data_IF_971625976901
#
_entry.id   IF_971625976901
#
_cell.length_a   1.000
_cell.length_b   1.000
_cell.length_c   1.000
_cell.angle_alpha   90.00
_cell.angle_beta   90.00
_cell.angle_gamma   90.00
#
_symmetry.space_group_name_H-M   'P 1'
#
loop_
_entity.id
_entity.type
_entity.pdbx_description
1 polymer ?
#
# COMPACT_ATOMS: atom_id res chain seq x y z
N UNK A 1 31.95 32.22 -69.59
CA UNK A 1 32.55 31.36 -68.81
C UNK A 1 32.03 31.62 -67.40
N UNK A 2 31.37 31.45 -66.76
CA UNK A 2 30.55 31.47 -65.51
C UNK A 2 30.52 30.41 -64.68
N UNK A 3 31.54 30.43 -63.64
CA UNK A 3 31.86 29.11 -62.37
C UNK A 3 30.67 29.15 -61.59
N UNK A 4 29.40 28.16 -61.83
CA UNK A 4 28.39 28.09 -60.97
C UNK A 4 28.93 27.09 -59.17
N UNK A 5 29.49 27.74 -58.13
CA UNK A 5 30.16 26.76 -57.04
C UNK A 5 28.56 26.60 -56.48
N UNK A 6 28.51 25.07 -56.59
CA UNK A 6 27.41 24.74 -55.77
C UNK A 6 27.78 24.52 -54.63
N UNK A 7 27.09 25.35 -52.96
CA UNK A 7 26.93 25.08 -52.02
C UNK A 7 26.46 24.02 -51.56
N UNK A 8 26.76 22.82 -51.04
CA UNK A 8 26.02 21.26 -50.38
C UNK A 8 26.06 22.32 -49.13
N UNK A 9 24.75 22.13 -48.37
CA UNK A 9 24.46 22.59 -47.39
C UNK A 9 24.37 21.22 -46.39
N UNK A 10 25.11 20.82 -45.73
CA UNK A 10 25.84 19.89 -44.72
C UNK A 10 24.42 20.00 -43.31
N UNK A 11 23.50 19.39 -43.74
CA UNK A 11 22.26 19.28 -42.24
C UNK A 11 22.71 18.00 -41.34
N UNK A 12 23.17 18.30 -40.30
CA UNK A 12 23.45 17.52 -39.48
C UNK A 12 22.08 17.47 -38.50
N UNK A 13 21.55 15.76 -38.77
CA UNK A 13 20.72 15.92 -37.90
C UNK A 13 21.31 15.38 -36.00
N UNK A 14 20.69 16.42 -35.47
CA UNK A 14 21.02 15.69 -33.97
C UNK A 14 19.89 15.01 -33.72
N UNK A 15 19.91 13.50 -33.37
CA UNK A 15 19.79 12.84 -32.73
C UNK A 15 19.51 12.86 -31.19
N UNK A 16 18.80 13.49 -30.64
CA UNK A 16 18.35 13.85 -29.35
C UNK A 16 18.30 12.23 -28.61
N UNK A 17 19.43 11.71 -27.78
CA UNK A 17 19.26 9.95 -27.64
C UNK A 17 18.07 10.95 -26.31
N UNK A 18 17.06 10.41 -25.92
CA UNK A 18 16.18 11.00 -25.26
C UNK A 18 16.44 9.68 -23.67
N UNK A 19 17.48 9.42 -22.99
CA UNK A 19 17.03 8.39 -21.81
C UNK A 19 16.37 8.40 -20.61
N UNK A 20 15.39 7.31 -20.74
CA UNK A 20 14.21 7.30 -19.71
C UNK A 20 14.88 8.21 -18.24
N UNK A 21 13.98 8.55 -18.02
CA UNK A 21 14.03 9.66 -17.16
C UNK A 21 13.59 8.43 -15.76
N UNK A 22 14.71 7.78 -14.85
CA UNK A 22 14.30 6.50 -14.20
C UNK A 22 13.81 7.43 -13.26
N UNK A 23 12.83 7.24 -12.68
CA UNK A 23 12.58 8.02 -11.20
C UNK A 23 13.06 7.37 -9.91
N UNK A 24 13.79 8.07 -9.04
CA UNK A 24 14.54 7.60 -8.10
C UNK A 24 13.56 7.17 -7.05
N UNK A 25 14.39 6.01 -6.26
CA UNK A 25 14.01 5.75 -5.24
C UNK A 25 13.35 6.47 -4.48
N UNK A 26 12.10 6.11 -3.26
CA UNK A 26 12.06 6.98 -2.27
C UNK A 26 12.29 6.23 -1.45
N UNK A 27 13.04 6.91 0.13
CA UNK A 27 13.26 5.98 0.97
C UNK A 27 12.94 6.84 2.45
N UNK A 28 12.27 6.06 3.26
CA UNK A 28 11.84 6.46 4.41
C UNK A 28 12.72 6.20 5.67
N UNK A 29 13.69 7.76 5.73
CA UNK A 29 14.51 8.07 6.63
C UNK A 29 13.81 7.97 8.18
N UNK A 30 14.50 7.56 9.14
CA UNK A 30 13.82 7.76 10.24
C UNK A 30 14.51 8.60 11.25
N UNK A 31 15.83 8.57 10.87
CA UNK A 31 16.69 8.64 11.63
C UNK A 31 16.39 10.29 12.52
N UNK A 32 16.19 11.13 11.92
CA UNK A 32 15.52 12.45 12.22
C UNK A 32 14.20 12.69 12.95
N UNK A 33 13.97 11.55 12.70
CA UNK A 33 12.16 11.47 13.19
C UNK A 33 12.31 11.40 14.76
N UNK A 34 10.97 12.37 15.26
CA UNK A 34 11.25 12.51 17.03
C UNK A 34 10.14 11.37 17.54
N UNK A 35 10.88 10.44 18.27
CA UNK A 35 9.86 9.97 19.82
C UNK A 35 8.32 10.17 19.79
N UNK A 36 7.34 9.59 19.80
CA UNK A 36 6.04 10.07 20.26
C UNK A 36 5.50 11.04 19.02
N UNK A 37 5.66 11.26 18.23
CA UNK A 37 5.26 12.47 16.96
C UNK A 37 4.78 11.37 16.25
N UNK A 38 3.69 12.06 15.26
CA UNK A 38 3.73 11.44 13.69
C UNK A 38 4.95 11.45 13.14
N UNK A 39 5.37 10.37 12.49
CA UNK A 39 6.26 10.26 10.98
C UNK A 39 6.23 11.72 10.26
N UNK A 40 7.38 12.42 9.90
CA UNK A 40 7.17 13.93 9.67
C UNK A 40 7.21 13.10 7.41
N UNK A 41 7.73 11.99 7.29
CA UNK A 41 7.62 11.11 5.83
C UNK A 41 6.54 10.62 5.38
N UNK A 42 5.98 10.47 6.88
CA UNK A 42 4.53 10.17 6.14
C UNK A 42 3.08 10.78 6.49
N UNK A 43 2.14 10.71 5.94
CA UNK A 43 0.72 11.28 6.04
C UNK A 43 -0.54 10.53 6.97
N UNK A 44 -0.36 10.65 7.94
CA UNK A 44 -1.22 9.45 8.88
C UNK A 44 -2.65 10.17 8.51
N UNK A 45 -3.64 8.82 7.61
CA UNK A 45 -4.62 9.00 7.07
C UNK A 45 -5.88 8.68 8.29
N UNK A 46 -5.51 6.94 8.51
CA UNK A 46 -6.54 6.11 9.63
C UNK A 46 -5.26 5.99 10.45
N UNK A 47 -5.75 6.26 11.70
CA UNK A 47 -5.24 5.60 12.86
C UNK A 47 -4.45 6.31 13.36
N UNK A 48 -3.91 5.53 14.41
CA UNK A 48 -3.00 6.49 15.14
C UNK A 48 -1.00 5.82 14.84
N UNK A 49 -0.36 6.76 13.99
CA UNK A 49 0.75 6.57 13.69
C UNK A 49 2.04 7.30 14.02
N UNK A 50 2.79 6.80 15.41
CA UNK A 50 3.83 7.34 15.63
C UNK A 50 4.84 7.01 15.40
N UNK A 51 6.58 7.37 15.90
CA UNK A 51 7.84 7.41 15.88
C UNK A 51 8.08 6.28 17.10
N UNK A 52 8.47 5.22 17.18
CA UNK A 52 9.00 4.44 18.51
C UNK A 52 9.78 4.32 18.30
N UNK A 53 10.33 3.27 19.37
CA UNK A 53 11.83 2.94 19.47
C UNK A 53 11.61 1.29 19.97
N UNK A 54 12.45 0.69 18.85
CA UNK A 54 12.74 -0.69 19.12
C UNK A 54 14.17 -0.99 18.78
N UNK A 55 14.93 -1.67 19.56
CA UNK A 55 15.90 -2.42 19.99
C UNK A 55 16.83 -1.62 19.77
N UNK A 56 16.63 -0.11 20.01
CA UNK A 56 17.66 0.74 19.90
C UNK A 56 17.39 1.71 18.58
N UNK A 57 16.66 1.34 17.31
CA UNK A 57 16.47 1.87 16.43
C UNK A 57 15.33 2.54 16.32
N UNK A 58 14.97 3.94 15.71
CA UNK A 58 13.38 4.11 15.65
C UNK A 58 12.82 3.67 14.22
N UNK A 59 11.56 3.47 14.57
CA UNK A 59 10.37 2.54 14.07
C UNK A 59 9.02 3.51 13.69
N UNK A 60 8.56 3.50 12.75
CA UNK A 60 7.02 3.57 13.08
C UNK A 60 6.34 2.51 13.66
N UNK A 61 5.24 2.76 14.44
CA UNK A 61 4.64 2.64 15.05
C UNK A 61 3.07 2.59 14.88
N UNK A 62 2.41 1.62 14.28
CA UNK A 62 0.64 2.04 14.05
C UNK A 62 0.50 0.90 15.94
N UNK A 63 -0.80 1.78 16.37
CA UNK A 63 -1.23 1.07 17.41
C UNK A 63 -2.68 1.17 17.77
N UNK A 64 -3.54 0.24 16.86
CA UNK A 64 -5.24 0.02 16.51
C UNK A 64 -5.93 -0.21 18.43
N UNK A 65 -5.24 -0.53 19.33
CA UNK A 65 -5.81 -0.80 20.16
C UNK A 65 -6.87 0.41 20.62
N UNK A 66 -6.52 1.59 21.07
CA UNK A 66 -7.20 2.78 21.34
C UNK A 66 -8.24 2.55 20.86
N UNK A 67 -8.17 2.42 19.32
CA UNK A 67 -9.68 2.52 18.59
C UNK A 67 -11.33 1.60 18.90
N UNK A 68 -10.68 0.58 19.43
CA UNK A 68 -11.38 -0.56 19.80
C UNK A 68 -11.72 -0.98 20.91
N UNK A 69 -11.35 -0.37 21.86
CA UNK A 69 -11.19 -0.02 23.17
C UNK A 69 -12.00 1.42 24.07
N UNK A 70 -12.24 2.38 23.16
CA UNK A 70 -12.71 3.56 23.55
C UNK A 70 -14.21 3.54 23.48
N UNK A 71 -14.30 3.88 24.81
CA UNK A 71 -15.93 4.48 25.16
C UNK A 71 -16.31 5.56 24.58
N UNK A 72 -15.36 6.68 23.98
CA UNK A 72 -15.54 7.76 23.82
C UNK A 72 -16.40 7.65 22.00
N UNK A 73 -16.54 7.83 21.99
CA UNK A 73 -17.53 7.58 20.61
C UNK A 73 -16.28 7.51 19.07
N UNK A 74 -15.53 6.39 19.02
CA UNK A 74 -14.61 6.49 18.02
C UNK A 74 -15.50 6.53 16.75
N UNK A 75 -16.64 6.54 16.11
CA UNK A 75 -16.61 6.76 15.13
C UNK A 75 -16.56 8.21 14.61
N UNK A 76 -16.76 9.22 15.72
CA UNK A 76 -16.71 10.63 15.32
C UNK A 76 -14.98 10.86 14.49
N UNK A 77 -14.43 10.54 15.55
CA UNK A 77 -12.51 10.52 15.05
C UNK A 77 -12.24 9.78 14.12
N UNK A 78 -13.10 8.19 13.59
CA UNK A 78 -12.99 8.07 12.41
C UNK A 78 -13.11 8.38 11.22
N UNK A 79 -14.71 8.95 11.34
CA UNK A 79 -15.48 10.21 10.29
C UNK A 79 -14.43 11.14 10.18
N UNK A 80 -13.71 11.74 10.83
CA UNK A 80 -13.02 12.53 10.59
C UNK A 80 -11.38 12.14 9.98
N UNK A 81 -10.80 11.07 10.20
CA UNK A 81 -9.85 10.64 9.81
C UNK A 81 -10.35 10.06 7.51
N UNK A 82 -11.65 9.25 7.59
CA UNK A 82 -12.16 8.98 6.40
C UNK A 82 -12.02 10.22 5.48
N UNK A 83 -12.39 10.81 6.23
CA UNK A 83 -13.00 12.43 5.51
C UNK A 83 -11.77 12.78 4.67
N UNK A 84 -10.58 13.10 5.67
CA UNK A 84 -9.19 13.71 5.39
C UNK A 84 -8.70 12.14 3.80
N UNK A 85 -9.06 11.47 4.38
CA UNK A 85 -8.36 10.15 2.75
C UNK A 85 -9.26 9.75 1.64
N UNK A 86 -10.72 10.28 1.98
CA UNK A 86 -11.61 10.01 1.08
C UNK A 86 -12.36 11.04 0.66
N UNK A 87 -12.36 12.41 0.90
CA UNK A 87 -12.68 13.28 1.17
C UNK A 87 -14.69 13.77 1.49
N UNK A 88 -15.18 14.83 0.99
CA UNK A 88 -16.13 14.76 1.51
C UNK A 88 -17.78 14.74 1.03
N UNK A 89 -17.35 14.35 -1.08
CA UNK A 89 -18.38 14.10 -1.87
C UNK A 89 -18.44 13.07 -1.81
N UNK A 90 -18.18 11.52 -0.56
CA UNK A 90 -18.95 10.55 -1.23
C UNK A 90 -19.97 10.19 0.15
N UNK A 91 -20.88 10.25 -0.17
CA UNK A 91 -22.06 10.20 1.00
C UNK A 91 -21.62 8.53 1.41
N UNK A 92 -21.76 7.58 0.42
CA UNK A 92 -22.16 6.29 0.51
C UNK A 92 -20.59 5.94 1.29
N UNK A 93 -19.56 6.26 1.14
CA UNK A 93 -18.75 5.96 1.90
C UNK A 93 -19.05 6.73 3.15
N UNK A 94 -19.32 7.91 3.73
CA UNK A 94 -19.51 7.79 5.20
C UNK A 94 -20.59 7.44 5.92
N UNK A 95 -21.39 6.84 5.06
CA UNK A 95 -22.31 5.89 5.74
C UNK A 95 -21.59 4.42 6.30
N UNK A 96 -20.48 3.64 5.65
CA UNK A 96 -19.68 2.96 5.87
C UNK A 96 -18.74 3.03 6.83
N UNK A 97 -18.52 4.86 7.12
CA UNK A 97 -17.07 4.81 8.16
C UNK A 97 -16.58 4.06 9.03
N UNK A 98 -17.67 3.09 9.96
CA UNK A 98 -17.08 1.90 10.68
C UNK A 98 -16.51 1.14 9.76
N UNK A 99 -16.40 1.19 8.89
CA UNK A 99 -15.17 0.18 8.35
C UNK A 99 -13.76 0.92 8.07
N UNK A 100 -14.18 1.76 7.37
CA UNK A 100 -12.78 2.36 7.43
C UNK A 100 -11.90 2.45 8.77
N UNK A 101 -12.57 2.81 10.25
CA UNK A 101 -11.63 2.60 11.18
C UNK A 101 -11.02 1.52 11.18
N UNK A 102 -11.02 0.46 10.89
CA UNK A 102 -10.80 -1.23 10.90
C UNK A 102 -9.24 -0.84 10.17
N UNK A 103 -9.07 -0.18 9.31
CA UNK A 103 -8.45 -0.10 8.52
C UNK A 103 -7.13 1.38 8.66
N UNK A 104 -6.13 1.11 9.59
CA UNK A 104 -4.93 1.85 9.46
C UNK A 104 -4.53 2.07 8.42
N UNK A 105 -4.43 3.51 7.73
CA UNK A 105 -3.16 3.75 7.01
C UNK A 105 -2.52 5.32 7.04
N UNK A 106 -1.14 4.98 6.50
CA UNK A 106 -0.55 5.84 6.99
C UNK A 106 0.50 6.02 5.29
N UNK A 107 0.49 7.09 4.38
CA UNK A 107 0.97 7.60 2.80
C UNK A 107 1.82 7.83 2.59
N UNK A 108 3.10 7.71 1.91
CA UNK A 108 4.09 7.82 1.73
C UNK A 108 4.21 9.22 0.99
N UNK A 109 4.79 10.44 1.92
CA UNK A 109 4.87 11.93 1.00
C UNK A 109 5.95 12.09 -0.14
N UNK A 110 5.30 12.38 -0.69
CA UNK A 110 6.88 12.55 -1.93
C UNK A 110 6.67 11.70 -3.18
N UNK A 111 5.25 10.89 -2.96
CA UNK A 111 4.51 9.66 -3.94
C UNK A 111 3.47 9.47 -4.18
N UNK A 112 3.29 10.79 -5.26
CA UNK A 112 1.84 10.80 -5.49
C UNK A 112 1.15 10.28 -6.44
N UNK A 113 2.04 9.43 -7.23
CA UNK A 113 1.50 8.73 -8.51
C UNK A 113 2.37 7.29 -8.47
N UNK A 114 2.18 6.28 -7.88
CA UNK A 114 2.78 5.05 -8.43
C UNK A 114 2.35 4.05 -9.42
N UNK A 115 2.60 3.74 -10.49
CA UNK A 115 2.45 3.11 -11.36
C UNK A 115 2.82 1.47 -11.78
N UNK A 116 4.33 1.60 -11.80
CA UNK A 116 4.92 0.64 -11.57
C UNK A 116 6.24 0.69 -10.91
N UNK A 117 6.51 -0.23 -10.50
CA UNK A 117 7.73 -0.55 -9.37
C UNK A 117 7.87 -1.61 -8.67
N UNK A 118 8.65 -1.71 -7.31
CA UNK A 118 8.85 -2.46 -6.04
C UNK A 118 8.54 -1.19 -4.94
N UNK A 119 7.42 -1.82 -4.06
CA UNK A 119 7.26 -1.37 -2.48
C UNK A 119 8.19 -2.58 -1.29
N UNK A 120 9.01 -1.90 -0.90
CA UNK A 120 9.25 -2.89 -0.06
C UNK A 120 9.26 -2.20 1.65
N UNK A 121 8.97 -3.30 2.60
CA UNK A 121 9.43 -2.86 4.38
C UNK A 121 9.43 -3.72 4.90
N UNK A 122 9.95 -3.18 6.02
CA UNK A 122 10.58 -4.27 7.26
C UNK A 122 9.14 -4.51 8.36
N UNK A 123 8.81 -5.46 8.65
CA UNK A 123 7.29 -5.28 9.58
C UNK A 123 7.92 -5.92 10.80
N UNK A 124 7.05 -5.87 11.80
CA UNK A 124 7.10 -6.92 12.89
C UNK A 124 5.44 -6.52 13.95
N UNK A 125 4.75 -7.88 13.51
CA UNK A 125 3.54 -7.58 14.59
C UNK A 125 3.32 -7.97 15.73
N UNK A 126 3.59 -6.65 16.70
CA UNK A 126 3.53 -6.98 17.62
C UNK A 126 2.54 -7.16 18.99
N UNK A 127 1.25 -6.86 18.56
CA UNK A 127 0.04 -7.35 19.47
C UNK A 127 -1.50 -6.71 18.79
N UNK A 128 -2.37 -7.64 19.29
CA UNK A 128 -3.66 -7.53 19.00
C UNK A 128 -4.23 -8.68 19.08
N UNK A 129 -5.65 -8.64 19.30
CA UNK A 129 -6.42 -9.99 19.88
C UNK A 129 -7.10 -10.34 18.56
N UNK A 130 -7.88 -9.24 18.03
CA UNK A 130 -8.75 -9.49 16.96
C UNK A 130 -7.61 -9.59 15.91
N UNK A 131 -7.07 -9.05 15.65
CA UNK A 131 -6.06 -9.36 14.37
C UNK A 131 -4.83 -8.78 14.79
N UNK A 132 -3.18 -9.19 13.99
CA UNK A 132 -2.10 -8.79 13.93
C UNK A 132 -1.68 -8.50 12.70
N UNK A 133 -1.92 -7.64 11.89
CA UNK A 133 -1.63 -7.48 10.78
C UNK A 133 -1.01 -6.45 10.50
N UNK A 134 0.44 -6.56 9.42
CA UNK A 134 0.79 -5.62 8.72
C UNK A 134 0.90 -5.56 7.05
N UNK A 135 1.13 -4.33 6.31
CA UNK A 135 0.91 -4.68 5.12
C UNK A 135 1.19 -3.06 4.43
N UNK A 136 1.14 -3.33 2.93
CA UNK A 136 1.34 -1.90 2.20
C UNK A 136 0.19 -1.77 1.52
N UNK A 137 -0.36 -0.64 0.98
CA UNK A 137 -1.38 -0.05 0.59
C UNK A 137 -1.08 0.84 -0.71
N UNK A 138 -1.58 0.83 -1.61
CA UNK A 138 -0.96 0.98 -3.33
C UNK A 138 -2.63 1.52 -3.68
N UNK A 139 -2.06 2.16 -5.21
CA UNK A 139 -3.20 2.51 -5.86
C UNK A 139 -4.59 2.84 -4.94
N UNK A 140 -4.27 3.75 -4.35
CA UNK A 140 -4.90 4.70 -3.52
C UNK A 140 -5.31 6.02 -4.28
N UNK A 141 -6.68 6.01 -4.37
CA UNK A 141 -7.26 6.92 -5.17
C UNK A 141 -7.82 7.94 -4.41
N UNK A 142 -7.99 9.58 -5.20
CA UNK A 142 -8.63 10.45 -4.65
C UNK A 142 -10.23 9.54 -3.59
N UNK A 143 -11.14 8.94 -4.56
CA UNK A 143 -12.46 8.48 -4.18
C UNK A 143 -12.37 7.70 -2.75
N UNK A 144 -11.29 7.28 -2.09
CA UNK A 144 -11.10 5.98 -1.28
C UNK A 144 -10.51 4.23 -1.62
N UNK A 145 -10.53 3.91 -2.51
CA UNK A 145 -10.82 3.25 -3.25
C UNK A 145 -8.82 2.35 -3.46
N UNK A 146 -8.87 1.33 -2.84
CA UNK A 146 -7.62 1.26 -2.88
C UNK A 146 -7.05 -0.57 -2.81
N UNK A 147 -6.34 -0.57 -3.38
CA UNK A 147 -5.55 -2.04 -3.28
C UNK A 147 -4.33 -2.18 -2.09
N UNK A 148 -4.16 -3.22 -1.45
CA UNK A 148 -3.82 -3.52 -0.06
C UNK A 148 -3.02 -5.14 0.00
N UNK A 149 -1.81 -5.44 0.29
CA UNK A 149 -1.00 -6.43 0.54
C UNK A 149 -1.02 -6.86 1.84
N UNK A 150 -1.58 -8.20 2.61
CA UNK A 150 -1.33 -7.83 4.21
C UNK A 150 -0.77 -9.07 4.34
N UNK A 151 0.37 -9.23 5.53
CA UNK A 151 -0.09 -10.43 6.18
C UNK A 151 -0.94 -10.46 7.23
N UNK A 152 -1.20 -11.80 7.79
CA UNK A 152 -1.51 -11.77 9.11
C UNK A 152 -1.60 -12.55 10.54
N UNK A 153 -0.62 -12.37 11.60
CA UNK A 153 -0.27 -13.00 11.86
C UNK A 153 -1.38 -14.43 13.09
N UNK A 154 -2.19 -14.10 13.19
CA UNK A 154 -3.75 -14.78 13.63
C UNK A 154 -3.88 -15.62 12.91
N UNK A 155 -3.76 -15.12 11.53
CA UNK A 155 -4.66 -16.44 10.31
C UNK A 155 -2.96 -16.88 9.47
N UNK A 156 -1.98 -16.94 9.93
CA UNK A 156 -0.93 -17.42 8.94
C UNK A 156 -0.31 -16.78 7.65
N UNK A 157 -1.50 -15.74 7.27
CA UNK A 157 -1.64 -15.56 5.77
C UNK A 157 -1.19 -14.50 5.17
N UNK A 158 -1.13 -14.37 3.69
CA UNK A 158 -1.15 -13.27 3.09
C UNK A 158 -2.37 -13.34 2.16
N UNK A 159 -2.84 -11.70 1.93
CA UNK A 159 -3.82 -11.56 0.99
C UNK A 159 -3.45 -10.73 0.24
N UNK A 160 -4.14 -10.47 -0.55
CA UNK A 160 -4.11 -9.23 -1.66
C UNK A 160 -6.17 -8.69 -1.58
N UNK A 161 -5.95 -7.61 -1.26
CA UNK A 161 -7.55 -7.04 -0.72
C UNK A 161 -7.42 -6.10 -1.71
N UNK A 162 -8.39 -5.66 -2.22
CA UNK A 162 -9.28 -4.44 -2.70
C UNK A 162 -10.11 -3.36 -1.70
N UNK A 163 -10.14 -2.27 -2.23
CA UNK A 163 -11.29 -1.75 -1.21
C UNK A 163 -11.68 -0.85 -2.61
N UNK A 164 -13.14 -0.72 -2.52
CA UNK A 164 -13.72 -0.05 -3.62
C UNK A 164 -15.55 0.02 -2.82
N UNK A 165 -15.99 1.74 -3.25
CA UNK A 165 -17.30 1.85 -2.78
C UNK A 165 -17.31 1.61 -1.21
N UNK A 166 -16.10 1.62 -0.01
CA UNK A 166 -16.67 1.38 1.07
C UNK A 166 -16.68 -0.04 1.54
N UNK A 167 -16.34 -0.99 0.63
CA UNK A 167 -16.17 -2.27 1.24
C UNK A 167 -14.79 -2.53 0.62
N UNK A 168 -14.42 -3.64 1.78
CA UNK A 168 -13.33 -4.49 1.56
C UNK A 168 -13.51 -5.77 1.14
N UNK A 169 -12.65 -6.18 -0.07
CA UNK A 169 -12.94 -7.75 -0.45
C UNK A 169 -11.59 -8.01 -0.63
N UNK A 170 -11.63 -9.63 -0.52
CA UNK A 170 -9.99 -10.40 -0.65
C UNK A 170 -10.09 -10.49 -2.56
N UNK A 171 -8.67 -10.36 -2.99
CA UNK A 171 -8.91 -10.64 -3.97
C UNK A 171 -7.93 -11.54 -4.46
N UNK A 172 -7.22 -12.26 -4.10
CA UNK A 172 -6.55 -13.03 -4.21
C UNK A 172 -5.81 -13.60 -2.53
N UNK A 173 -5.96 -14.89 -2.22
CA UNK A 173 -5.55 -15.63 -1.27
C UNK A 173 -4.17 -16.02 -1.56
N UNK A 174 -3.31 -15.94 -0.23
CA UNK A 174 -1.39 -17.20 -0.80
C UNK A 174 -2.14 -18.62 0.17
N UNK A 175 -1.41 -19.13 -0.07
CA UNK A 175 -1.65 -20.52 0.82
C UNK A 175 -2.16 -20.19 2.35
N UNK A 176 -2.66 -20.88 2.49
CA UNK A 176 -3.24 -20.75 4.15
C UNK A 176 -2.41 -21.34 5.23
N UNK A 177 -2.16 -20.57 6.31
CA UNK A 177 -1.52 -21.61 7.16
C UNK A 177 -0.09 -21.62 7.20
N UNK A 178 0.69 -20.56 6.14
CA UNK A 178 2.09 -21.80 5.40
C UNK A 178 2.75 -20.19 6.57
N UNK A 179 2.61 -19.18 6.68
CA UNK A 179 3.47 -18.27 7.07
C UNK A 179 3.13 -17.89 8.41
N UNK A 180 4.00 -18.88 9.47
CA UNK A 180 4.25 -18.83 10.96
C UNK A 180 5.52 -18.18 11.05
N UNK A 181 5.39 -17.31 11.15
CA UNK A 181 6.46 -15.73 10.97
C UNK A 181 7.02 -15.91 12.48
N UNK A 182 8.13 -15.71 13.29
CA UNK A 182 8.33 -15.48 14.48
C UNK A 182 8.54 -14.06 15.00
N UNK A 183 7.54 -13.71 15.61
CA UNK A 183 7.09 -12.83 16.19
C UNK A 183 7.85 -11.90 16.82
N UNK A 184 8.96 -12.25 17.21
CA UNK A 184 10.15 -11.79 17.69
C UNK A 184 11.36 -11.49 16.67
N UNK A 185 11.09 -11.93 15.65
CA UNK A 185 12.01 -11.15 14.51
C UNK A 185 11.59 -9.99 13.44
N UNK A 186 12.47 -9.63 12.78
CA UNK A 186 11.62 -8.98 12.08
C UNK A 186 11.74 -9.55 10.71
N UNK A 187 10.77 -9.35 9.77
CA UNK A 187 10.42 -10.11 8.44
C UNK A 187 10.04 -8.86 7.41
N UNK A 188 10.76 -9.01 5.99
CA UNK A 188 10.11 -8.61 5.05
C UNK A 188 9.16 -8.64 4.11
N UNK A 189 8.51 -7.95 4.06
CA UNK A 189 7.03 -8.05 3.10
C UNK A 189 7.48 -6.77 1.75
N UNK A 190 7.79 -7.42 0.73
CA UNK A 190 7.90 -6.64 -0.92
C UNK A 190 6.97 -7.15 -1.75
N UNK A 191 6.73 -5.95 -2.74
CA UNK A 191 5.55 -5.95 -3.82
C UNK A 191 6.54 -5.93 -4.90
N UNK A 192 5.93 -6.08 -6.05
CA UNK A 192 6.16 -5.52 -7.20
C UNK A 192 5.11 -5.50 -8.12
N UNK A 193 4.40 -4.50 -8.60
CA UNK A 193 3.71 -4.10 -9.94
C UNK A 193 4.24 -3.66 -11.09
N UNK A 194 4.13 -4.85 -12.02
CA UNK A 194 4.84 -4.39 -13.89
C UNK A 194 3.85 -5.13 -14.50
N UNK A 195 3.49 -3.98 -15.37
CA UNK A 195 1.91 -3.77 -15.97
C UNK A 195 0.66 -4.28 -15.10
N UNK A 196 0.29 -5.62 -15.82
CA UNK A 196 -0.73 -6.57 -14.64
C UNK A 196 -0.38 -7.61 -13.71
N UNK A 197 0.99 -7.45 -14.03
CA UNK A 197 1.57 -8.14 -13.24
C UNK A 197 1.89 -8.35 -11.14
N UNK A 198 1.51 -8.25 -10.80
CA UNK A 198 1.35 -8.35 -9.18
C UNK A 198 1.91 -9.52 -8.39
N UNK A 199 3.33 -9.05 -7.50
CA UNK A 199 3.82 -10.38 -6.84
C UNK A 199 4.48 -9.82 -5.93
N UNK A 200 4.11 -10.47 -4.35
CA UNK A 200 4.50 -10.16 -3.06
C UNK A 200 5.26 -11.79 -2.59
N UNK A 201 6.52 -11.69 -1.74
CA UNK A 201 7.46 -12.28 -1.19
C UNK A 201 7.24 -11.68 0.27
N UNK A 202 7.23 -12.42 1.12
CA UNK A 202 7.98 -12.80 2.46
C UNK A 202 9.32 -13.09 2.93
N UNK A 203 10.21 -12.83 3.40
CA UNK A 203 11.52 -12.80 3.57
C UNK A 203 11.62 -13.82 2.32
N UNK A 204 11.70 -12.77 1.04
CA UNK A 204 12.79 -13.63 -0.05
C UNK A 204 11.66 -14.56 -0.61
N UNK A 205 10.65 -15.17 -0.46
CA UNK A 205 9.78 -16.09 -0.49
C UNK A 205 8.58 -16.02 -1.50
N UNK A 206 8.40 -16.43 -2.37
CA UNK A 206 7.39 -15.72 -2.89
C UNK A 206 6.18 -15.82 -2.45
N UNK A 207 4.86 -15.54 -2.02
CA UNK A 207 4.34 -15.27 -1.05
C UNK A 207 2.16 -15.68 -2.03
N UNK A 208 2.22 -14.46 -2.75
CA UNK A 208 1.25 -14.44 -3.86
C UNK A 208 2.01 -13.46 -5.09
N UNK A 209 1.15 -14.30 -5.60
CA UNK A 209 0.98 -13.73 -7.32
C UNK A 209 -0.44 -13.68 -8.04
N UNK A 210 -0.77 -12.14 -9.11
CA UNK A 210 -1.66 -12.45 -9.31
C UNK A 210 -1.50 -11.41 -10.91
N UNK A 211 -2.59 -11.86 -11.51
CA UNK A 211 -2.81 -10.79 -12.70
C UNK A 211 -3.94 -9.55 -12.19
N UNK A 212 -3.53 -8.66 -12.20
CA UNK A 212 -4.59 -7.46 -12.55
C UNK A 212 -5.61 -7.24 -13.23
N UNK A 213 -6.72 -7.47 -13.19
CA UNK A 213 -7.78 -7.25 -14.59
C UNK A 213 -8.29 -8.78 -14.66
N UNK A 214 -7.73 -9.35 -14.58
CA UNK A 214 -8.16 -11.00 -14.19
C UNK A 214 -9.05 -11.48 -13.07
N UNK A 215 -10.06 -12.75 -13.20
CA UNK A 215 -10.47 -13.03 -12.57
C UNK A 215 -10.10 -13.17 -10.99
N UNK A 216 -10.96 -12.62 -9.95
CA UNK A 216 -10.26 -13.02 -8.73
C UNK A 216 -10.31 -14.45 -8.37
N UNK A 217 -9.10 -14.62 -7.70
CA UNK A 217 -9.22 -16.40 -6.98
C UNK A 217 -9.98 -16.44 -6.27
N UNK A 218 -10.36 -17.66 -5.24
CA UNK A 218 -11.62 -18.21 -4.84
C UNK A 218 -11.06 -17.27 -3.80
N UNK A 219 -12.35 -17.56 -2.73
CA UNK A 219 -12.84 -16.89 -1.36
C UNK A 219 -11.79 -17.56 -0.30
N UNK A 220 -12.45 -17.58 0.87
CA UNK A 220 -12.23 -18.24 2.05
C UNK A 220 -12.79 -19.61 1.95
N UNK A 221 -12.01 -20.55 2.13
CA UNK A 221 -12.39 -21.80 2.23
C UNK A 221 -12.99 -22.61 0.55
N UNK A 222 -12.12 -22.33 0.01
CA UNK A 222 -12.26 -22.20 -1.61
C UNK A 222 -13.63 -21.62 -2.23
N UNK A 223 -14.41 -20.67 -1.37
CA UNK A 223 -15.84 -20.46 -1.73
C UNK A 223 -15.58 -19.57 -3.46
N UNK A 224 -16.88 -19.50 -4.08
CA UNK A 224 -16.72 -18.91 -5.50
C UNK A 224 -16.22 -17.41 -5.55
N UNK A 225 -15.25 -17.28 -6.13
CA UNK A 225 -14.96 -15.36 -6.56
C UNK A 225 -16.26 -14.28 -6.25
N UNK A 226 -16.21 -13.25 -5.49
CA UNK A 226 -17.34 -12.23 -5.48
C UNK A 226 -17.61 -11.53 -6.68
N UNK A 227 -18.46 -12.35 -7.60
CA UNK A 227 -18.75 -10.85 -8.77
C UNK A 227 -18.31 -9.29 -8.44
N UNK A 228 -18.80 -8.76 -7.37
CA UNK A 228 -18.44 -7.61 -7.55
C UNK A 228 -16.45 -6.78 -7.74
N UNK A 229 -15.97 -8.35 -7.33
CA UNK A 229 -14.35 -8.36 -8.00
C UNK A 229 -13.47 -8.64 -9.23
N UNK A 230 -14.69 -8.97 -10.02
CA UNK A 230 -14.60 -8.84 -11.57
C UNK A 230 -14.09 -7.38 -12.42
N UNK A 231 -13.02 -6.97 -13.22
CA UNK A 231 -12.34 -6.15 -13.19
C UNK A 231 -13.86 -5.50 -13.86
N UNK A 232 -14.87 -5.47 -14.87
CA UNK A 232 -15.64 -5.20 -15.65
C UNK A 232 -16.74 -4.25 -14.61
N UNK A 233 -16.47 -4.81 -13.50
CA UNK A 233 -17.23 -4.03 -12.27
C UNK A 233 -16.22 -2.98 -11.28
N UNK A 234 -15.08 -3.60 -11.02
CA UNK A 234 -14.44 -2.94 -10.15
C UNK A 234 -13.27 -2.65 -10.85
N UNK A 235 -13.02 -1.21 -11.09
CA UNK A 235 -11.56 -0.35 -11.49
C UNK A 235 -10.57 -0.12 -11.15
N UNK A 236 -10.87 -0.61 -9.88
CA UNK A 236 -9.60 -0.73 -9.01
C UNK A 236 -8.50 -2.05 -9.55
N UNK A 237 -9.26 -3.27 -9.82
CA UNK A 237 -8.44 -4.05 -10.22
C UNK A 237 -7.97 -4.02 -11.84
N UNK A 238 -7.98 -3.00 -12.60
CA UNK A 238 -7.93 -2.86 -14.02
C UNK A 238 -6.50 -1.97 -13.81
N UNK A 239 -5.62 -2.68 -14.74
CA UNK A 239 -4.07 -2.47 -15.03
C UNK A 239 -4.30 -0.81 -15.93
N UNK A 240 -3.86 -0.02 -15.83
CA UNK A 240 -2.46 0.68 -14.99
C UNK A 240 -2.75 0.78 -13.38
N UNK A 241 -2.29 0.19 -12.36
CA UNK A 241 -2.24 0.38 -11.14
C UNK A 241 -1.92 1.93 -11.06
N UNK A 242 -1.92 2.82 -10.53
CA UNK A 242 -2.24 4.19 -10.48
C UNK A 242 -2.78 5.08 -9.11
N UNK A 243 -1.91 5.37 -8.37
CA UNK A 243 -2.41 6.21 -7.27
C UNK A 243 -1.01 6.26 -6.08
N UNK A 244 -1.36 6.64 -4.74
CA UNK A 244 -0.69 7.10 -3.85
C UNK A 244 -0.52 5.29 -3.04
N UNK A 245 0.54 5.09 -2.60
CA UNK A 245 0.92 4.17 -1.99
C UNK A 245 1.19 4.23 -0.29
N UNK A 246 1.56 3.78 0.67
CA UNK A 246 1.50 3.59 2.17
C UNK A 246 2.00 2.20 3.12
N UNK A 247 1.64 2.51 4.42
CA UNK A 247 1.73 1.39 5.23
C UNK A 247 0.21 1.41 5.35
N UNK A 248 -0.01 -0.10 5.56
CA UNK A 248 -1.68 -0.57 6.24
C UNK A 248 -1.22 -1.72 7.79
N UNK A 249 -2.83 -1.30 8.68
CA UNK A 249 -2.60 -2.41 9.31
C UNK A 249 -3.93 -2.63 9.39
N UNK A 250 -4.41 -3.60 10.74
CA UNK A 250 -6.14 -3.76 10.69
C UNK A 250 -6.32 -3.47 12.06
N UNK A 251 -7.63 -3.36 12.43
CA UNK A 251 -8.33 -2.98 13.86
C UNK A 251 -7.19 -2.92 15.00
N UNK A 252 -7.51 -3.96 16.23
CA UNK A 252 -6.59 -3.30 17.24
C UNK A 252 -5.18 -3.97 17.15
N UNK A 253 -4.58 -4.10 15.56
CA UNK A 253 -2.88 -4.77 15.63
C UNK A 253 -2.53 -3.32 16.29
N UNK A 254 -1.21 -3.94 16.95
CA UNK A 254 0.00 -3.00 17.16
C UNK A 254 1.61 -3.64 16.43
N UNK A 255 1.48 -2.85 15.09
CA UNK A 255 2.55 -3.41 14.24
C UNK A 255 4.05 -2.26 14.29
N UNK A 256 4.81 -2.50 14.15
CA UNK A 256 6.08 -1.78 13.75
C UNK A 256 6.67 -1.98 12.40
N UNK A 257 7.09 -0.60 12.10
CA UNK A 257 7.54 -0.68 10.12
C UNK A 257 9.20 0.07 10.47
N UNK A 258 9.86 -0.22 9.21
CA UNK A 258 11.06 0.44 8.89
C UNK A 258 11.65 -0.11 7.59
N UNK A 259 12.87 0.42 7.14
CA UNK A 259 13.10 0.23 5.96
C UNK A 259 11.92 0.46 4.69
N UNK A 260 11.36 1.26 4.99
CA UNK A 260 10.14 0.86 3.56
C UNK A 260 10.98 1.99 2.26
N UNK A 261 10.91 1.39 0.94
CA UNK A 261 11.53 1.90 0.07
C UNK A 261 10.26 1.51 -0.85
N UNK A 262 10.31 2.85 -1.92
CA UNK A 262 9.21 2.82 -2.99
C UNK A 262 10.13 3.02 -4.07
N UNK A 263 10.52 2.05 -4.83
CA UNK A 263 11.17 2.35 -6.27
C UNK A 263 10.27 1.80 -7.50
N UNK A 264 10.23 3.34 -8.17
CA UNK A 264 9.46 3.04 -9.22
C UNK A 264 9.95 2.89 -10.55
N UNK A 265 9.43 2.35 -11.49
CA UNK A 265 10.17 1.53 -12.71
C UNK A 265 10.00 2.97 -13.71
#
# INVERSE_FOLDING_TARGET
MSWLVRRELLVCALVGIVAPLVAADTKVDLTKEQVGKPPAALEPMVGSWVIAQEGGEKVVMVDGRPWVTSKDNPTKLLIESARKLYGTSNEELMDNAKQFAYYPVALVKGVSNFTNGTMSMKFKTVSGESDRCSGMVFNVKPNGDWLAIRYNDTENNIVLWEFHNGIRRSVKRGPERTWMLDRAAWHELKATVDGASFKAWIDANLALEYTLGSAPGPGRNNAAPNPDLFPEKNAVLRPPVEGRVGLWSKTDSTSYFKDLVISPK
#
